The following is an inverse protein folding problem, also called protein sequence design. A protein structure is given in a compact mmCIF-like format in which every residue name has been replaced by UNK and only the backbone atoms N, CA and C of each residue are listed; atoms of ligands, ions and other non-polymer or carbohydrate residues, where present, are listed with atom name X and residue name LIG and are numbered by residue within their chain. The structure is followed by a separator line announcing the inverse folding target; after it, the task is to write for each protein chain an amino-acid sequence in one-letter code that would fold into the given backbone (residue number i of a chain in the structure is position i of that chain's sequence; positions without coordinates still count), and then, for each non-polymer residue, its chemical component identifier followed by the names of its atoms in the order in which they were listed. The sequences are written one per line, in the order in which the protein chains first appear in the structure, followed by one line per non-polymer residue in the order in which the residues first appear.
data_IF_541923631598
#
_entry.id   IF_541923631598
#
_cell.length_a   1.000
_cell.length_b   1.000
_cell.length_c   1.000
_cell.angle_alpha   90.00
_cell.angle_beta   90.00
_cell.angle_gamma   90.00
#
_symmetry.space_group_name_H-M   'P 1'
#
loop_
_entity.id
_entity.type
_entity.pdbx_description
1 polymer ?
#
# COMPACT_ATOMS: atom_id res chain seq x y z
N UNK A 1 33.31 -18.04 46.66
CA UNK A 1 31.47 -18.15 45.61
C UNK A 1 31.05 -17.02 45.33
N UNK A 2 31.55 -15.79 46.01
CA UNK A 2 31.47 -14.51 46.20
C UNK A 2 31.70 -13.98 44.50
N UNK A 3 32.79 -13.94 44.32
CA UNK A 3 33.76 -13.48 43.05
C UNK A 3 32.89 -13.77 42.14
N UNK A 4 32.45 -15.35 42.00
CA UNK A 4 32.03 -15.85 40.61
C UNK A 4 30.49 -15.79 40.54
N UNK A 5 29.57 -15.27 41.65
CA UNK A 5 28.14 -14.30 41.19
C UNK A 5 28.32 -13.29 40.64
N UNK A 6 29.59 -12.55 41.52
CA UNK A 6 29.56 -10.80 41.01
C UNK A 6 30.04 -10.81 39.25
N UNK A 7 31.21 -12.17 39.28
CA UNK A 7 31.19 -12.18 37.88
C UNK A 7 29.92 -12.66 36.50
N UNK A 8 29.32 -13.86 37.19
CA UNK A 8 28.32 -14.48 36.36
C UNK A 8 27.23 -12.82 36.23
N UNK A 9 26.60 -11.87 37.37
CA UNK A 9 26.18 -10.63 36.89
C UNK A 9 26.85 -10.13 35.54
N UNK A 10 27.70 -9.51 36.27
CA UNK A 10 28.44 -8.73 35.55
C UNK A 10 28.38 -9.57 33.77
N UNK A 11 28.49 -10.36 33.63
CA UNK A 11 28.35 -11.29 31.89
C UNK A 11 26.77 -11.12 31.87
N UNK A 12 26.27 -11.25 32.75
CA UNK A 12 24.79 -11.26 32.37
C UNK A 12 24.19 -9.45 31.88
N UNK A 13 24.87 -8.86 32.10
CA UNK A 13 24.48 -7.10 32.14
C UNK A 13 25.44 -7.31 30.71
N UNK A 14 26.55 -7.52 30.62
CA UNK A 14 27.23 -7.50 29.11
C UNK A 14 26.22 -7.96 28.06
N UNK A 15 26.13 -9.65 28.32
CA UNK A 15 24.92 -10.18 27.48
C UNK A 15 24.01 -9.65 26.83
N UNK A 16 23.08 -9.23 28.00
CA UNK A 16 21.65 -8.29 27.58
C UNK A 16 22.05 -7.17 26.73
N UNK A 17 22.92 -5.97 27.50
CA UNK A 17 23.42 -4.86 26.46
C UNK A 17 23.85 -5.72 25.11
N UNK A 18 24.60 -6.68 24.79
CA UNK A 18 25.17 -6.70 23.56
C UNK A 18 23.52 -7.55 22.86
N UNK A 19 22.70 -8.22 23.21
CA UNK A 19 21.06 -8.24 23.07
C UNK A 19 20.64 -6.99 22.61
N UNK A 20 20.52 -6.44 23.40
CA UNK A 20 19.60 -4.47 23.19
C UNK A 20 20.55 -4.18 21.85
N UNK A 21 21.74 -3.97 22.18
CA UNK A 21 22.59 -3.19 20.35
C UNK A 21 22.25 -4.11 19.28
N UNK A 22 22.21 -5.41 19.58
CA UNK A 22 22.32 -6.16 18.20
C UNK A 22 20.11 -6.08 17.59
N UNK A 23 19.34 -6.27 18.83
CA UNK A 23 17.71 -5.94 18.10
C UNK A 23 17.60 -4.78 17.97
N UNK A 24 17.89 -3.40 18.86
CA UNK A 24 17.74 -2.03 18.57
C UNK A 24 17.53 -1.81 17.72
N UNK A 25 18.38 -1.74 16.11
CA UNK A 25 18.36 -1.47 14.72
C UNK A 25 17.06 -1.80 13.85
N UNK A 26 17.09 -3.23 13.82
CA UNK A 26 15.75 -4.05 13.45
C UNK A 26 14.47 -3.74 14.40
N UNK A 27 14.17 -3.49 15.39
CA UNK A 27 13.00 -2.83 16.46
C UNK A 27 12.39 -1.60 16.02
N UNK A 28 13.60 -0.34 16.06
CA UNK A 28 13.42 0.49 15.84
C UNK A 28 12.67 0.38 14.36
N UNK A 29 13.63 0.04 13.09
CA UNK A 29 12.79 0.17 11.85
C UNK A 29 11.30 -0.65 11.77
N UNK A 30 11.14 -1.88 12.46
CA UNK A 30 9.57 -2.55 13.09
C UNK A 30 8.72 -1.95 13.20
N UNK A 31 9.08 -0.98 14.53
CA UNK A 31 8.36 0.08 15.07
C UNK A 31 7.57 1.13 13.94
N UNK A 32 8.65 1.57 13.41
CA UNK A 32 8.65 2.77 12.63
C UNK A 32 7.59 2.46 11.68
N UNK A 33 7.41 1.15 10.75
CA UNK A 33 6.62 0.70 9.82
C UNK A 33 5.43 -0.10 10.38
N UNK A 34 5.36 -0.24 11.68
CA UNK A 34 4.25 -0.45 12.37
C UNK A 34 3.42 0.62 12.44
N UNK A 35 3.93 1.79 13.07
CA UNK A 35 3.63 3.34 13.10
C UNK A 35 2.95 3.47 11.78
N UNK A 36 3.76 3.44 10.95
CA UNK A 36 3.19 4.23 9.47
C UNK A 36 2.17 3.25 8.93
N UNK A 37 1.75 2.32 8.97
CA UNK A 37 0.81 1.32 8.49
C UNK A 37 -0.90 1.47 8.00
N UNK A 38 -1.18 3.00 8.53
CA UNK A 38 -2.39 3.92 8.06
C UNK A 38 -1.69 4.66 7.09
N UNK A 39 -0.68 5.02 6.97
CA UNK A 39 -0.41 6.13 6.16
C UNK A 39 0.42 5.40 4.88
N UNK A 40 0.10 5.00 3.82
CA UNK A 40 0.51 4.08 2.34
C UNK A 40 1.70 5.05 1.98
N UNK A 41 2.13 6.25 2.11
CA UNK A 41 3.26 7.27 1.68
C UNK A 41 4.61 6.96 2.54
N UNK A 42 4.30 6.97 3.77
CA UNK A 42 5.53 6.33 4.82
C UNK A 42 5.76 5.53 4.74
N UNK A 43 4.88 4.27 4.76
CA UNK A 43 4.89 3.23 4.56
C UNK A 43 5.76 2.38 3.51
N UNK A 44 5.66 2.89 2.02
CA UNK A 44 6.08 2.62 0.76
C UNK A 44 7.65 3.42 0.79
N UNK A 45 7.84 4.22 1.50
CA UNK A 45 8.96 4.64 2.11
C UNK A 45 9.63 4.24 2.60
N UNK A 46 9.31 3.84 4.02
CA UNK A 46 10.34 2.54 4.68
C UNK A 46 10.37 1.51 3.77
N UNK A 47 9.65 0.84 3.28
CA UNK A 47 9.91 -0.45 2.49
C UNK A 47 10.57 0.00 1.47
N UNK A 48 10.36 0.87 0.48
CA UNK A 48 11.41 0.97 -0.75
C UNK A 48 13.10 1.28 -0.11
N UNK A 49 13.36 2.23 0.73
CA UNK A 49 14.47 2.42 1.37
C UNK A 49 14.92 1.17 2.16
N UNK A 50 14.20 0.38 2.52
CA UNK A 50 14.55 -0.92 3.21
C UNK A 50 15.35 -1.81 1.79
N UNK A 51 14.57 -1.65 0.69
CA UNK A 51 14.53 -2.81 -0.49
C UNK A 51 15.98 -1.90 -1.55
N UNK A 52 16.24 -0.81 -1.70
CA UNK A 52 16.97 -0.21 -2.04
C UNK A 52 18.36 0.00 -1.55
N UNK A 53 18.20 -0.42 -0.01
CA UNK A 53 19.88 -0.79 1.01
C UNK A 53 20.12 -2.11 0.54
N UNK A 54 19.33 -2.78 0.20
CA UNK A 54 19.37 -4.41 0.50
C UNK A 54 19.81 -4.63 -1.61
N UNK A 55 19.77 -4.26 -2.50
CA UNK A 55 19.87 -3.80 -3.87
C UNK A 55 20.35 -3.07 -4.79
N UNK A 56 21.14 -2.48 -4.45
CA UNK A 56 21.48 -0.79 -5.44
C UNK A 56 21.14 -0.97 -6.74
N UNK A 57 20.98 -2.06 -7.08
CA UNK A 57 21.22 -1.97 -9.07
C UNK A 57 19.62 -1.93 -9.58
N UNK A 58 18.82 -2.41 -7.78
CA UNK A 58 17.45 -2.48 -8.42
C UNK A 58 16.43 -1.19 -9.08
N UNK A 59 16.95 -0.34 -9.18
CA UNK A 59 16.46 0.81 -10.09
C UNK A 59 16.64 0.47 -11.29
N UNK A 60 17.83 0.62 -11.81
CA UNK A 60 18.87 0.58 -13.08
C UNK A 60 17.73 -0.58 -13.88
N UNK A 61 17.52 -2.29 -12.92
CA UNK A 61 17.37 -3.66 -13.82
C UNK A 61 15.62 -3.01 -14.16
N UNK A 62 15.07 -2.61 -13.06
CA UNK A 62 13.65 -1.84 -13.52
C UNK A 62 13.58 -1.36 -14.30
N UNK A 63 14.50 -0.29 -14.75
CA UNK A 63 14.35 0.80 -15.67
C UNK A 63 14.82 0.26 -17.37
N UNK A 64 15.46 -0.62 -16.93
CA UNK A 64 15.57 -1.59 -18.40
C UNK A 64 14.92 -2.55 -19.04
N UNK A 65 14.01 -2.93 -17.75
CA UNK A 65 12.78 -4.02 -17.89
C UNK A 65 11.81 -3.29 -18.65
N UNK A 66 11.59 -1.90 -18.00
CA UNK A 66 10.22 -0.91 -18.87
C UNK A 66 10.51 -0.69 -19.71
N UNK A 67 11.64 -0.68 -20.00
CA UNK A 67 11.93 -0.25 -21.72
C UNK A 67 12.02 -1.36 -22.38
N UNK A 68 12.53 -1.90 -22.24
CA UNK A 68 12.50 -3.58 -22.90
C UNK A 68 11.35 -4.01 -23.47
N UNK A 69 10.17 -3.58 -22.57
CA UNK A 69 8.48 -4.35 -22.43
C UNK A 69 7.87 -3.01 -23.10
N UNK A 70 8.39 -1.67 -23.62
CA UNK A 70 7.91 -0.58 -24.03
C UNK A 70 6.82 0.20 -23.50
N UNK A 71 7.43 0.27 -21.95
CA UNK A 71 6.59 0.85 -21.17
C UNK A 71 7.34 1.89 -20.44
N UNK A 72 7.47 2.93 -21.22
CA UNK A 72 7.97 4.56 -21.65
C UNK A 72 7.82 5.46 -20.03
N UNK A 73 6.72 5.25 -19.48
CA UNK A 73 5.69 5.77 -18.34
C UNK A 73 6.54 5.13 -16.99
N UNK A 74 6.74 4.15 -17.22
CA UNK A 74 7.37 3.39 -15.68
C UNK A 74 8.41 3.57 -15.77
N UNK A 75 9.25 3.39 -16.62
CA UNK A 75 10.60 3.71 -16.90
C UNK A 75 11.02 5.47 -16.65
N UNK A 76 10.35 6.22 -16.64
CA UNK A 76 10.18 7.49 -16.40
C UNK A 76 9.48 7.78 -14.46
N UNK A 77 8.70 6.73 -14.38
CA UNK A 77 8.26 6.53 -13.21
C UNK A 77 9.64 6.04 -11.92
N UNK A 78 10.44 4.87 -12.45
CA UNK A 78 11.33 4.53 -12.10
C UNK A 78 12.94 5.60 -11.90
N UNK A 79 12.91 6.83 -12.94
CA UNK A 79 14.33 7.09 -13.02
C UNK A 79 13.73 8.66 -11.97
N UNK A 80 12.30 9.08 -12.01
CA UNK A 80 11.89 10.15 -10.99
C UNK A 80 12.11 9.63 -9.17
N UNK A 81 11.53 8.39 -9.16
CA UNK A 81 11.91 7.45 -8.04
C UNK A 81 13.56 7.51 -7.45
N UNK A 82 14.58 6.97 -8.74
CA UNK A 82 16.01 7.09 -8.71
C UNK A 82 16.65 8.76 -7.97
N UNK A 83 15.73 9.65 -8.42
CA UNK A 83 16.53 11.40 -8.35
C UNK A 83 15.60 11.23 -7.18
N UNK A 84 15.00 11.17 -6.27
CA UNK A 84 14.03 11.41 -5.16
C UNK A 84 15.16 10.80 -4.19
N UNK A 85 15.63 9.74 -4.29
CA UNK A 85 15.86 8.83 -3.33
C UNK A 85 17.89 8.84 -3.38
N UNK A 86 18.17 9.74 -5.10
CA UNK A 86 20.00 9.64 -4.87
C UNK A 86 20.67 8.25 -5.26
N UNK A 87 20.17 8.18 -5.94
CA UNK A 87 20.54 6.48 -6.95
C UNK A 87 21.06 7.19 -8.06
N UNK A 88 22.39 6.92 -8.38
CA UNK A 88 22.92 6.57 -9.35
C UNK A 88 22.23 5.84 -10.69
N UNK A 89 21.91 6.85 -11.51
CA UNK A 89 21.47 6.33 -12.88
C UNK A 89 22.47 6.67 -14.12
N UNK A 90 22.98 5.70 -14.83
CA UNK A 90 23.45 5.68 -15.90
C UNK A 90 22.91 7.04 -17.05
N UNK A 91 23.83 8.04 -17.38
CA UNK A 91 23.47 9.37 -18.72
C UNK A 91 22.84 8.26 -19.88
N UNK A 92 23.69 7.17 -19.83
CA UNK A 92 22.82 6.75 -21.39
C UNK A 92 21.63 5.68 -21.05
N UNK A 93 21.27 5.01 -19.70
CA UNK A 93 19.93 4.77 -19.44
C UNK A 93 18.87 5.94 -19.41
N UNK A 94 19.40 7.44 -18.95
CA UNK A 94 18.79 8.26 -18.81
C UNK A 94 18.24 8.93 -20.10
N UNK A 95 19.22 9.17 -21.09
CA UNK A 95 18.67 9.45 -22.45
C UNK A 95 18.00 8.26 -23.34
N UNK A 96 17.99 6.76 -22.94
CA UNK A 96 17.50 5.93 -23.19
C UNK A 96 15.49 6.00 -23.21
N UNK A 97 15.25 6.33 -21.95
CA UNK A 97 14.09 6.67 -21.06
C UNK A 97 13.67 7.83 -21.73
N UNK A 98 14.28 9.16 -21.89
CA UNK A 98 13.90 10.41 -22.59
C UNK A 98 13.28 9.79 -23.92
N UNK A 99 14.03 9.63 -24.94
CA UNK A 99 13.96 8.72 -26.33
C UNK A 99 12.57 8.10 -26.57
N UNK A 100 12.37 7.38 -25.70
CA UNK A 100 11.25 6.23 -25.44
C UNK A 100 9.92 7.33 -25.27
N UNK A 101 10.08 7.93 -24.31
CA UNK A 101 8.81 9.43 -23.82
C UNK A 101 8.75 10.14 -24.84
N UNK A 102 10.03 10.57 -25.35
CA UNK A 102 9.48 11.27 -26.66
C UNK A 102 8.85 10.94 -27.70
N UNK A 103 8.95 9.53 -27.85
CA UNK A 103 8.29 8.68 -28.48
C UNK A 103 7.00 8.09 -28.15
N UNK A 104 6.72 7.79 -27.30
CA UNK A 104 5.55 7.56 -26.89
C UNK A 104 4.47 8.80 -27.11
N UNK A 105 5.00 9.97 -26.21
CA UNK A 105 3.89 11.48 -26.70
C UNK A 105 4.09 11.53 -28.22
N UNK A 106 4.60 11.18 -29.25
CA UNK A 106 4.76 12.09 -30.56
C UNK A 106 3.37 12.14 -31.27
N UNK A 107 3.06 12.94 -32.04
CA UNK A 107 1.58 12.57 -32.42
C UNK A 107 1.09 11.44 -33.65
N UNK A 108 1.92 11.04 -34.01
CA UNK A 108 1.79 9.72 -34.25
C UNK A 108 1.28 8.64 -33.76
N UNK A 109 2.01 8.35 -32.44
CA UNK A 109 1.38 7.32 -31.25
C UNK A 109 0.29 7.98 -31.23
N UNK A 110 0.07 9.03 -30.56
CA UNK A 110 -1.36 9.79 -30.22
C UNK A 110 -2.68 9.07 -30.93
N UNK A 111 -2.54 9.61 -32.51
CA UNK A 111 -3.36 8.84 -33.51
C UNK A 111 -3.36 7.85 -33.78
N UNK A 112 -2.58 6.57 -33.53
CA UNK A 112 -2.45 5.53 -33.65
C UNK A 112 -3.21 5.10 -32.34
N UNK A 113 -3.11 5.46 -31.00
CA UNK A 113 -3.72 4.71 -29.82
C UNK A 113 -5.65 5.24 -29.82
N UNK A 114 -5.65 6.48 -30.40
CA UNK A 114 -6.60 6.94 -30.63
C UNK A 114 -7.48 6.09 -31.40
N UNK A 115 -7.13 5.93 -33.00
CA UNK A 115 -7.52 5.39 -33.76
C UNK A 115 -8.25 3.81 -33.44
N UNK A 116 -7.19 3.48 -32.82
CA UNK A 116 -7.23 1.80 -32.58
C UNK A 116 -8.12 1.47 -31.49
N UNK A 117 -7.93 2.57 -30.14
CA UNK A 117 -9.64 2.88 -29.38
C UNK A 117 -10.55 3.29 -29.45
N UNK A 118 -10.85 3.90 -30.42
CA UNK A 118 -12.27 4.40 -30.55
C UNK A 118 -12.78 2.98 -32.19
N UNK A 119 -12.08 2.04 -32.70
CA UNK A 119 -12.06 0.98 -33.50
C UNK A 119 -12.86 -0.21 -32.53
N UNK A 120 -11.72 -0.29 -31.67
CA UNK A 120 -11.51 -1.78 -30.54
C UNK A 120 -12.43 -1.65 -29.99
N UNK A 121 -12.77 -0.71 -29.08
CA UNK A 121 -12.88 0.07 -27.91
C UNK A 121 -12.31 -0.74 -26.20
N UNK A 122 -10.49 -0.90 -27.01
CA UNK A 122 -9.67 -1.18 -26.41
C UNK A 122 -8.82 0.22 -26.13
N UNK A 123 -8.63 0.52 -24.75
CA UNK A 123 -8.36 1.84 -24.12
C UNK A 123 -6.55 0.97 -23.65
N UNK A 124 -5.85 0.75 -24.28
CA UNK A 124 -4.78 0.70 -24.28
C UNK A 124 -3.90 1.87 -23.59
N UNK A 125 -3.85 2.79 -24.40
CA UNK A 125 -3.26 4.15 -24.25
C UNK A 125 -4.05 5.01 -23.85
N UNK A 126 -3.17 6.12 -23.28
CA UNK A 126 -3.92 7.52 -22.68
C UNK A 126 -4.20 8.39 -23.73
N UNK A 127 -3.99 8.24 -24.73
CA UNK A 127 -4.72 8.72 -26.36
C UNK A 127 -5.89 9.02 -26.13
N UNK A 128 -6.55 7.48 -25.72
CA UNK A 128 -7.94 6.76 -26.48
C UNK A 128 -9.00 7.54 -25.40
N UNK A 129 -8.12 8.12 -24.04
CA UNK A 129 -8.99 8.56 -23.17
C UNK A 129 -8.79 10.54 -23.06
N UNK A 130 -8.22 11.11 -23.62
CA UNK A 130 -8.00 12.31 -23.55
C UNK A 130 -9.01 13.25 -24.75
N UNK A 131 -9.97 13.60 -23.83
CA UNK A 131 -10.85 14.58 -24.78
C UNK A 131 -12.39 14.96 -24.25
N UNK A 132 -12.85 16.32 -24.46
CA UNK A 132 -14.14 16.38 -24.01
C UNK A 132 -15.26 15.42 -24.50
N UNK A 133 -15.24 14.49 -25.71
CA UNK A 133 -15.90 14.04 -26.62
C UNK A 133 -16.12 12.27 -25.23
N UNK A 134 -14.93 12.47 -24.27
CA UNK A 134 -15.74 11.12 -23.47
C UNK A 134 -16.52 10.91 -22.48
N UNK A 135 -17.27 12.24 -22.39
CA UNK A 135 -18.65 12.09 -21.38
C UNK A 135 -19.56 11.46 -22.10
N UNK A 136 -19.94 11.63 -23.23
CA UNK A 136 -20.54 11.46 -24.03
C UNK A 136 -20.40 9.41 -23.89
N UNK A 137 -19.53 9.44 -24.54
CA UNK A 137 -18.63 8.44 -24.80
C UNK A 137 -18.79 7.06 -23.74
N UNK A 138 -18.63 7.92 -22.57
CA UNK A 138 -19.13 6.86 -21.81
C UNK A 138 -20.67 6.85 -20.98
N UNK A 139 -21.45 7.67 -21.31
CA UNK A 139 -22.59 6.95 -20.93
C UNK A 139 -23.06 6.27 -22.17
N UNK A 140 -22.82 6.44 -23.69
CA UNK A 140 -23.29 5.79 -24.51
C UNK A 140 -22.64 3.38 -24.29
N UNK A 141 -21.10 4.08 -23.82
CA UNK A 141 -20.42 2.77 -23.83
C UNK A 141 -21.37 2.25 -22.53
N UNK A 142 -21.85 2.81 -21.45
CA UNK A 142 -22.65 2.52 -20.49
C UNK A 142 -24.13 1.82 -21.01
N UNK A 143 -24.56 2.40 -21.62
CA UNK A 143 -25.81 2.29 -22.35
C UNK A 143 -25.87 0.59 -23.09
N UNK A 144 -24.91 0.74 -24.13
CA UNK A 144 -24.47 -0.28 -24.57
C UNK A 144 -24.03 -1.64 -23.77
N UNK A 145 -23.44 -1.56 -22.78
CA UNK A 145 -22.88 -2.45 -22.01
C UNK A 145 -24.81 -3.21 -21.25
N UNK A 146 -25.14 -2.05 -20.56
CA UNK A 146 -26.50 -2.40 -19.82
C UNK A 146 -27.39 -3.30 -20.31
N UNK A 147 -27.84 -3.13 -22.27
CA UNK A 147 -28.40 -3.40 -23.05
C UNK A 147 -28.01 -4.98 -23.62
N UNK A 148 -26.22 -4.93 -23.97
CA UNK A 148 -25.77 -6.16 -24.24
C UNK A 148 -25.83 -7.16 -22.99
N UNK A 149 -25.65 -6.83 -21.62
CA UNK A 149 -25.61 -7.92 -20.50
C UNK A 149 -26.99 -8.01 -19.85
N UNK A 150 -28.30 -7.10 -20.67
CA UNK A 150 -29.92 -7.33 -20.18
C UNK A 150 -30.17 -8.23 -21.02
N UNK A 151 -29.71 -8.56 -23.04
CA UNK A 151 -29.91 -9.30 -23.73
C UNK A 151 -29.64 -10.64 -22.98
N UNK A 152 -28.15 -10.55 -22.77
CA UNK A 152 -27.27 -12.23 -22.26
C UNK A 152 -28.11 -12.81 -21.12
N UNK A 153 -28.97 -11.60 -20.38
CA UNK A 153 -29.98 -12.15 -19.16
C UNK A 153 -31.30 -12.57 -19.59
N UNK A 154 -31.56 -11.99 -20.83
CA UNK A 154 -32.97 -12.29 -21.30
C UNK A 154 -32.88 -13.65 -21.78
N UNK A 155 -31.81 -14.23 -23.14
CA UNK A 155 -31.47 -15.12 -23.74
C UNK A 155 -30.92 -16.25 -22.72
N UNK A 156 -30.65 -16.21 -21.23
CA UNK A 156 -30.27 -16.64 -20.87
C UNK A 156 -28.54 -17.10 -20.97
N UNK A 157 -28.39 -16.22 -21.85
CA UNK A 157 -26.40 -16.62 -22.19
C UNK A 157 -25.76 -15.74 -20.60
N UNK A 158 -24.72 -16.26 -20.85
CA UNK A 158 -23.72 -15.78 -19.68
C UNK A 158 -23.58 -14.08 -19.43
N UNK A 159 -24.09 -13.70 -18.51
CA UNK A 159 -23.98 -12.39 -17.97
C UNK A 159 -22.71 -12.04 -17.19
N UNK A 160 -21.84 -10.89 -17.52
CA UNK A 160 -21.09 -10.42 -16.80
C UNK A 160 -21.75 -9.38 -15.75
N UNK A 161 -22.12 -9.94 -14.91
CA UNK A 161 -22.73 -9.15 -13.70
C UNK A 161 -21.95 -8.17 -13.27
N UNK A 162 -20.70 -8.24 -13.09
CA UNK A 162 -19.86 -6.66 -12.62
C UNK A 162 -19.63 -5.75 -13.38
N UNK A 163 -20.01 -5.84 -14.95
CA UNK A 163 -19.72 -5.05 -16.16
C UNK A 163 -20.92 -4.30 -16.04
N UNK A 164 -22.37 -5.30 -15.77
CA UNK A 164 -23.48 -4.95 -15.77
C UNK A 164 -23.60 -4.29 -14.95
N UNK A 165 -23.29 -4.28 -13.21
CA UNK A 165 -23.25 -3.57 -12.13
C UNK A 165 -22.45 -1.91 -12.13
N UNK A 166 -21.35 -2.54 -13.05
CA UNK A 166 -20.15 -0.98 -13.36
C UNK A 166 -21.16 0.16 -14.53
N UNK A 167 -22.14 -0.51 -15.31
CA UNK A 167 -22.26 0.22 -16.19
C UNK A 167 -23.63 1.17 -15.34
N UNK A 168 -24.70 0.17 -14.52
CA UNK A 168 -25.45 0.85 -14.23
C UNK A 168 -25.04 2.03 -12.89
N UNK A 169 -24.01 1.45 -12.24
CA UNK A 169 -23.23 2.27 -11.58
C UNK A 169 -23.36 3.65 -12.08
N UNK A 170 -22.61 3.86 -13.15
CA UNK A 170 -21.68 4.97 -14.35
C UNK A 170 -23.36 5.88 -14.13
N UNK A 171 -24.45 4.90 -15.15
CA UNK A 171 -25.81 5.20 -15.63
C UNK A 171 -26.12 6.16 -14.26
N UNK A 172 -26.36 5.42 -13.02
CA UNK A 172 -26.50 6.22 -11.84
C UNK A 172 -26.04 7.39 -11.24
N UNK A 173 -24.10 7.63 -11.56
CA UNK A 173 -23.75 8.84 -11.32
C UNK A 173 -24.08 9.81 -12.49
N UNK A 174 -24.32 9.45 -13.83
CA UNK A 174 -24.96 10.00 -14.65
C UNK A 174 -26.30 10.81 -14.29
N UNK A 175 -27.10 10.25 -13.78
CA UNK A 175 -28.64 10.92 -13.40
C UNK A 175 -27.88 11.82 -12.13
N UNK A 176 -27.04 11.74 -11.08
CA UNK A 176 -27.22 12.59 -9.94
C UNK A 176 -26.64 13.95 -10.69
N UNK A 177 -25.27 13.79 -11.69
CA UNK A 177 -24.43 14.78 -11.95
C UNK A 177 -25.18 15.26 -12.82
N UNK A 178 -26.64 15.81 -13.23
CA UNK A 178 -27.28 16.79 -14.08
C UNK A 178 -27.43 17.38 -12.77
N UNK A 179 -27.28 17.10 -11.40
CA UNK A 179 -27.68 18.08 -10.54
C UNK A 179 -26.37 18.81 -9.85
N UNK A 180 -25.05 18.41 -10.15
CA UNK A 180 -24.10 19.03 -9.60
C UNK A 180 -22.66 19.21 -10.80
N UNK A 181 -22.52 20.40 -10.94
CA UNK A 181 -21.38 20.88 -11.46
C UNK A 181 -20.42 20.38 -11.68
N UNK A 182 -19.59 19.14 -12.19
CA UNK A 182 -18.52 18.97 -11.79
C UNK A 182 -17.46 17.71 -11.63
N UNK A 183 -18.24 17.52 -10.00
CA UNK A 183 -17.21 16.34 -9.79
C UNK A 183 -17.60 14.68 -10.42
N UNK A 184 -18.20 14.44 -11.55
CA UNK A 184 -18.42 12.90 -11.93
C UNK A 184 -17.10 12.38 -12.72
N UNK A 185 -16.75 13.24 -13.66
CA UNK A 185 -15.64 13.11 -14.50
C UNK A 185 -14.74 12.13 -13.86
N UNK A 186 -13.94 12.72 -12.70
CA UNK A 186 -13.19 11.41 -12.43
C UNK A 186 -13.70 9.93 -12.07
N UNK A 187 -15.14 9.92 -11.32
CA UNK A 187 -15.80 8.91 -11.15
C UNK A 187 -16.37 8.23 -11.89
N UNK A 188 -16.26 8.62 -13.30
CA UNK A 188 -17.21 8.07 -14.62
C UNK A 188 -15.56 7.02 -15.37
N UNK A 189 -14.23 8.11 -15.35
CA UNK A 189 -13.24 7.40 -15.86
C UNK A 189 -12.64 6.02 -14.47
N UNK A 190 -12.59 6.33 -13.70
CA UNK A 190 -12.21 5.08 -12.71
C UNK A 190 -13.43 4.26 -12.72
N UNK A 191 -14.92 4.40 -13.13
CA UNK A 191 -15.45 3.17 -13.53
C UNK A 191 -15.60 2.08 -14.46
N UNK A 192 -15.25 3.32 -15.76
CA UNK A 192 -14.84 2.97 -17.14
C UNK A 192 -13.41 2.00 -17.01
N UNK A 193 -12.09 1.80 -16.07
CA UNK A 193 -11.30 1.56 -16.16
C UNK A 193 -11.13 0.73 -15.35
N UNK A 194 -12.30 0.54 -14.29
CA UNK A 194 -12.55 -0.78 -13.56
C UNK A 194 -13.11 -2.28 -14.63
N UNK A 195 -14.10 -1.66 -15.80
CA UNK A 195 -14.54 -2.27 -16.42
C UNK A 195 -13.53 -2.87 -17.74
N UNK A 196 -12.57 -2.14 -17.97
CA UNK A 196 -11.62 -2.31 -18.40
C UNK A 196 -10.60 -3.45 -18.06
N UNK A 197 -10.18 -2.97 -17.31
CA UNK A 197 -9.23 -3.91 -16.09
C UNK A 197 -10.21 -5.06 -16.17
N UNK A 198 -11.49 -5.44 -15.51
CA UNK A 198 -11.90 -6.92 -15.79
C UNK A 198 -11.89 -7.52 -17.61
N UNK A 199 -12.55 -6.79 -18.24
CA UNK A 199 -12.26 -7.10 -19.56
C UNK A 199 -10.87 -7.51 -19.91
N UNK A 200 -9.44 -6.87 -20.12
CA UNK A 200 -8.23 -7.46 -19.84
C UNK A 200 -8.11 -8.40 -19.07
N UNK A 201 -8.60 -8.64 -18.06
CA UNK A 201 -7.61 -9.75 -17.32
C UNK A 201 -7.10 -9.16 -16.15
N UNK A 202 -7.10 -8.10 -15.77
CA UNK A 202 -6.39 -7.37 -15.09
C UNK A 202 -7.30 -6.59 -13.83
N UNK A 203 -8.19 -7.40 -13.17
CA UNK A 203 -9.08 -6.95 -11.91
C UNK A 203 -8.70 -8.17 -10.82
N UNK A 204 -7.78 -7.49 -9.60
CA UNK A 204 -7.18 -8.61 -9.16
C UNK A 204 -8.50 -9.25 -8.37
N UNK A 205 -8.53 -10.67 -8.10
CA UNK A 205 -9.36 -11.44 -7.74
C UNK A 205 -10.50 -11.53 -6.24
N UNK A 206 -9.47 -10.75 -5.42
CA UNK A 206 -10.73 -10.06 -4.47
C UNK A 206 -11.31 -9.27 -4.81
N UNK A 207 -11.14 -8.42 -5.53
CA UNK A 207 -11.78 -7.24 -6.01
C UNK A 207 -13.03 -7.20 -6.88
N UNK A 208 -12.39 -8.81 -7.64
CA UNK A 208 -13.05 -9.15 -8.68
C UNK A 208 -14.45 -9.67 -7.96
N UNK A 209 -14.25 -10.19 -6.78
CA UNK A 209 -15.44 -11.00 -5.72
C UNK A 209 -16.16 -9.87 -4.73
N UNK A 210 -15.38 -8.91 -4.84
CA UNK A 210 -15.89 -7.83 -4.49
C UNK A 210 -16.82 -7.37 -5.27
N UNK A 211 -16.85 -6.43 -5.85
CA UNK A 211 -17.45 -5.55 -6.96
C UNK A 211 -18.59 -6.30 -7.66
N UNK A 212 -17.93 -8.11 -7.63
CA UNK A 212 -19.37 -8.83 -8.48
C UNK A 212 -20.72 -9.21 -7.41
N UNK A 213 -20.06 -8.62 -6.06
CA UNK A 213 -21.24 -8.92 -4.81
C UNK A 213 -22.22 -7.76 -4.98
N UNK A 214 -21.41 -6.54 -5.00
CA UNK A 214 -21.93 -5.07 -4.76
C UNK A 214 -22.39 -5.02 -6.20
N UNK A 215 -22.64 -5.69 -7.40
CA UNK A 215 -22.98 -5.51 -8.41
C UNK A 215 -24.16 -5.85 -8.67
N UNK A 216 -24.01 -7.18 -7.65
CA UNK A 216 -25.94 -7.77 -8.05
C UNK A 216 -26.77 -7.02 -7.10
N UNK A 217 -26.28 -6.51 -5.79
CA UNK A 217 -27.18 -5.80 -5.01
C UNK A 217 -27.81 -4.76 -5.42
N UNK A 218 -27.09 -3.96 -6.47
CA UNK A 218 -27.43 -2.84 -7.63
C UNK A 218 -28.78 -2.95 -8.40
N UNK A 219 -28.77 -4.22 -8.81
CA UNK A 219 -29.31 -4.44 -9.98
C UNK A 219 -30.65 -5.30 -9.93
N UNK A 220 -32.08 -5.25 -10.12
CA UNK A 220 -32.95 -6.10 -10.12
C UNK A 220 -32.83 -6.74 -11.42
N UNK A 221 -32.28 -8.35 -11.25
CA UNK A 221 -32.60 -9.08 -12.49
C UNK A 221 -33.85 -9.67 -13.22
N UNK A 222 -34.70 -9.24 -12.67
CA UNK A 222 -36.33 -9.80 -12.73
C UNK A 222 -36.31 -8.49 -13.83
N UNK A 223 -36.58 -7.47 -13.03
CA UNK A 223 -36.93 -6.29 -13.69
C UNK A 223 -35.92 -5.73 -14.88
N UNK A 224 -35.42 -5.84 -14.87
CA UNK A 224 -33.92 -5.66 -16.13
C UNK A 224 -34.12 -6.52 -17.08
N UNK A 225 -34.82 -7.45 -16.71
CA UNK A 225 -34.76 -8.43 -18.24
C UNK A 225 -36.23 -8.31 -18.58
N UNK A 226 -37.43 -8.11 -18.12
CA UNK A 226 -38.47 -7.31 -18.81
C UNK A 226 -38.12 -6.53 -19.22
N UNK A 227 -37.63 -4.96 -18.93
CA UNK A 227 -37.26 -4.15 -19.36
C UNK A 227 -36.37 -3.87 -20.47
N UNK A 228 -35.80 -4.90 -20.67
CA UNK A 228 -34.79 -4.92 -22.03
C UNK A 228 -35.97 -6.39 -23.03
N UNK A 229 -36.46 -7.17 -23.08
CA UNK A 229 -37.53 -7.46 -23.42
C UNK A 229 -38.76 -6.63 -23.75
N UNK A 230 -38.96 -5.84 -23.31
CA UNK A 230 -39.98 -4.82 -23.78
C UNK A 230 -39.14 -3.63 -24.53
N UNK A 231 -37.71 -2.94 -24.38
CA UNK A 231 -36.81 -2.54 -25.14
C UNK A 231 -37.69 -2.38 -26.63
N UNK A 232 -37.54 -0.79 -27.21
CA UNK A 232 -38.36 -0.62 -28.41
C UNK A 232 -37.56 0.42 -28.80
N UNK A 233 -36.98 0.21 -29.75
CA UNK A 233 -36.18 1.06 -30.67
C UNK A 233 -37.21 2.55 -31.06
N UNK A 234 -38.37 2.30 -31.18
CA UNK A 234 -39.56 3.27 -31.47
C UNK A 234 -39.77 4.07 -30.54
N UNK A 235 -39.53 3.84 -29.24
CA UNK A 235 -40.02 4.60 -27.76
C UNK A 235 -38.76 4.40 -27.22
N UNK A 236 -37.57 5.17 -27.20
CA UNK A 236 -36.24 5.07 -26.64
C UNK A 236 -36.56 5.87 -25.27
N UNK A 237 -37.42 6.85 -24.61
CA UNK A 237 -37.42 7.18 -23.68
C UNK A 237 -38.39 6.59 -22.27
N UNK A 238 -39.22 5.84 -23.10
CA UNK A 238 -39.67 4.77 -22.08
C UNK A 238 -38.91 3.56 -21.88
N UNK A 239 -37.98 2.63 -22.87
CA UNK A 239 -37.26 1.98 -22.39
C UNK A 239 -35.74 2.01 -21.23
N UNK A 240 -35.47 3.58 -21.58
CA UNK A 240 -34.84 3.64 -20.53
C UNK A 240 -34.78 4.36 -19.17
N UNK A 241 -36.39 4.63 -19.21
CA UNK A 241 -36.87 4.54 -17.75
C UNK A 241 -37.11 3.41 -17.13
N UNK A 242 -37.85 1.95 -18.09
CA UNK A 242 -38.07 1.36 -17.63
C UNK A 242 -36.41 0.43 -17.27
N UNK A 243 -35.29 0.54 -17.81
CA UNK A 243 -34.03 0.41 -17.48
C UNK A 243 -33.51 1.13 -15.95
N UNK A 244 -33.96 1.85 -15.84
CA UNK A 244 -33.22 2.94 -14.81
C UNK A 244 -33.98 2.31 -13.98
N UNK A 245 -35.25 2.03 -13.92
CA UNK A 245 -36.27 1.36 -12.81
C UNK A 245 -35.71 0.20 -12.28
N UNK A 246 -35.40 -0.40 -12.57
CA UNK A 246 -34.49 -1.81 -12.50
C UNK A 246 -33.05 -1.84 -11.63
N UNK A 247 -32.81 -0.35 -11.59
CA UNK A 247 -31.61 -0.41 -10.68
C UNK A 247 -31.92 0.62 -9.14
N UNK A 248 -30.90 -0.10 -8.13
CA UNK A 248 -30.75 0.44 -7.21
C UNK A 248 -30.19 1.62 -6.38
N UNK A 249 -29.87 2.79 -7.39
CA UNK A 249 -28.75 3.94 -7.00
C UNK A 249 -28.22 4.28 -5.65
N UNK A 250 -29.09 3.88 -4.25
CA UNK A 250 -28.91 4.22 -3.13
C UNK A 250 -27.84 2.99 -2.99
N UNK A 251 -27.57 1.84 -3.54
CA UNK A 251 -27.04 0.47 -3.45
C UNK A 251 -25.27 1.00 -4.01
N UNK A 252 -25.11 1.85 -5.06
CA UNK A 252 -24.23 2.00 -6.28
C UNK A 252 -23.13 2.65 -5.35
N UNK A 253 -23.24 3.09 -4.05
CA UNK A 253 -22.42 4.11 -2.98
C UNK A 253 -20.91 3.62 -2.63
N UNK A 254 -20.83 2.00 -3.19
CA UNK A 254 -19.64 1.36 -2.98
C UNK A 254 -18.76 1.67 -4.15
N UNK A 255 -19.49 1.23 -5.14
CA UNK A 255 -18.81 1.13 -6.61
C UNK A 255 -18.61 2.84 -7.26
N UNK A 256 -19.36 3.63 -6.65
CA UNK A 256 -19.20 5.07 -7.09
C UNK A 256 -17.71 5.22 -6.14
N UNK A 257 -17.58 4.66 -4.64
CA UNK A 257 -16.51 5.20 -4.48
C UNK A 257 -15.25 4.36 -4.74
N UNK A 258 -15.11 3.21 -5.21
CA UNK A 258 -14.47 2.92 -5.90
C UNK A 258 -13.55 3.38 -6.99
N UNK A 259 -14.78 3.60 -8.01
CA UNK A 259 -14.44 4.68 -9.03
C UNK A 259 -13.76 5.96 -8.98
N UNK A 260 -14.10 6.42 -7.97
CA UNK A 260 -13.85 7.93 -7.67
C UNK A 260 -12.19 7.83 -7.24
N UNK A 261 -11.77 6.60 -6.32
CA UNK A 261 -10.88 6.33 -5.98
C UNK A 261 -9.39 5.62 -7.15
N UNK A 262 -9.72 4.77 -8.28
CA UNK A 262 -9.27 4.29 -9.18
C UNK A 262 -9.20 5.84 -10.54
N UNK A 263 -10.19 6.66 -10.07
CA UNK A 263 -10.18 7.57 -11.21
C UNK A 263 -8.84 8.87 -10.60
N UNK A 264 -8.92 8.87 -9.15
CA UNK A 264 -7.66 9.81 -8.36
C UNK A 264 -6.05 8.95 -8.62
N UNK A 265 -6.16 7.59 -9.16
CA UNK A 265 -5.14 6.71 -8.88
C UNK A 265 -4.34 7.29 -10.54
N UNK A 266 -5.77 7.27 -11.42
CA UNK A 266 -5.13 7.16 -12.76
C UNK A 266 -4.79 8.90 -13.32
N UNK A 267 -5.30 9.99 -12.60
CA UNK A 267 -4.85 11.20 -12.56
C UNK A 267 -3.65 11.55 -12.35
N UNK A 268 -3.23 10.69 -10.93
CA UNK A 268 -1.91 11.18 -10.62
C UNK A 268 -1.02 10.42 -11.48
N UNK A 269 -1.29 9.04 -11.40
CA UNK A 269 -0.20 8.36 -11.77
C UNK A 269 -0.42 7.32 -13.22
N UNK A 270 -1.11 7.87 -13.81
CA UNK A 270 -1.62 7.78 -15.03
C UNK A 270 -3.07 6.29 -15.18
N UNK A 271 -3.17 6.12 -16.68
CA UNK A 271 -4.12 5.45 -16.87
C UNK A 271 -2.96 3.60 -16.42
N UNK A 272 -2.54 3.20 -16.83
CA UNK A 272 -1.50 2.60 -16.51
C UNK A 272 -1.21 2.35 -15.11
N UNK A 273 -0.83 3.22 -14.60
CA UNK A 273 -0.95 2.74 -12.92
C UNK A 273 -2.09 2.55 -11.81
N UNK A 274 -3.40 3.15 -12.59
CA UNK A 274 -4.58 2.75 -12.35
C UNK A 274 -4.91 1.06 -12.49
N UNK A 275 -4.39 0.59 -13.67
CA UNK A 275 -4.76 -0.85 -13.83
C UNK A 275 -3.61 -1.49 -13.32
N UNK A 276 -2.46 -1.15 -12.96
CA UNK A 276 -1.33 -1.61 -11.79
C UNK A 276 -1.74 -2.21 -10.73
N UNK A 277 -2.61 -0.82 -10.03
CA UNK A 277 -3.10 -0.91 -9.11
C UNK A 277 -4.13 -2.30 -8.72
N UNK A 278 -4.96 -1.78 -10.00
CA UNK A 278 -6.66 -3.17 -9.72
C UNK A 278 -5.89 -3.83 -10.16
N UNK A 279 -4.95 -4.84 -10.30
CA UNK A 279 -4.28 -5.74 -10.53
C UNK A 279 -3.96 -6.72 -9.16
N UNK A 280 -3.42 -5.71 -8.45
CA UNK A 280 -2.90 -6.07 -7.19
C UNK A 280 -3.71 -5.65 -5.87
N UNK A 281 -4.89 -4.95 -5.94
CA UNK A 281 -5.85 -5.24 -5.54
C UNK A 281 -6.54 -6.03 -4.89
N UNK A 282 -6.61 -5.96 -3.40
CA UNK A 282 -7.95 -7.60 -3.47
C UNK A 282 -9.49 -6.71 -2.56
N UNK A 283 -9.60 -5.38 -2.55
CA UNK A 283 -10.36 -5.12 -2.05
C UNK A 283 -10.42 -3.47 -2.27
N UNK A 284 -11.55 -2.87 -2.46
CA UNK A 284 -11.84 -1.14 -2.47
C UNK A 284 -11.25 -0.57 -1.81
N UNK A 285 -10.51 -0.65 0.00
CA UNK A 285 -9.46 -0.67 0.78
C UNK A 285 -7.98 -0.18 0.13
N UNK A 286 -7.81 -1.41 -0.41
CA UNK A 286 -6.27 -1.42 -0.65
C UNK A 286 -6.44 -0.38 -2.56
N UNK A 287 -7.59 -0.19 -3.02
CA UNK A 287 -7.32 0.72 -4.23
C UNK A 287 -7.69 2.53 -3.29
N UNK A 288 -8.40 2.67 -1.99
CA UNK A 288 -8.11 4.24 -1.26
C UNK A 288 -6.92 4.20 -1.07
N UNK A 289 -6.16 3.27 -0.62
CA UNK A 289 -4.74 3.52 0.11
C UNK A 289 -3.59 3.82 -1.18
N UNK A 290 -4.29 2.90 -2.22
CA UNK A 290 -3.66 3.19 -3.65
C UNK A 290 -3.57 4.62 -3.97
N UNK A 291 -4.87 5.49 -4.26
CA UNK A 291 -5.18 6.41 -4.00
C UNK A 291 -4.53 7.73 -3.34
N UNK A 292 -4.04 7.61 -2.14
CA UNK A 292 -3.64 8.47 -0.91
C UNK A 292 -2.16 8.18 -1.87
N UNK A 293 -1.82 7.43 -2.17
CA UNK A 293 -0.49 6.81 -2.18
C UNK A 293 0.16 7.71 -3.88
N UNK A 294 -0.59 7.59 -4.51
CA UNK A 294 -0.57 8.28 -5.79
C UNK A 294 -1.20 10.22 -5.52
N UNK A 295 -1.85 10.53 -4.63
CA UNK A 295 -2.02 11.85 -4.55
C UNK A 295 -0.71 12.53 -4.06
N UNK A 296 0.76 11.66 -3.12
CA UNK A 296 1.46 12.16 -2.57
C UNK A 296 2.29 11.38 -3.10
N UNK A 297 2.77 10.73 -3.99
CA UNK A 297 3.48 10.20 -4.55
C UNK A 297 3.65 10.45 -6.39
N UNK A 298 2.33 11.11 -6.92
CA UNK A 298 2.07 11.42 -8.04
C UNK A 298 2.79 10.37 -9.68
N UNK A 299 3.54 10.13 -10.07
CA UNK A 299 4.09 9.68 -11.09
C UNK A 299 5.18 8.41 -10.67
N UNK A 300 5.83 8.30 -9.53
CA UNK A 300 6.61 7.79 -8.82
C UNK A 300 5.75 6.50 -8.46
N UNK A 301 4.20 6.24 -8.04
CA UNK A 301 3.63 5.58 -7.13
C UNK A 301 3.48 4.03 -8.40
N UNK A 302 3.56 4.13 -10.04
CA UNK A 302 4.13 3.05 -10.30
C UNK A 302 5.54 2.41 -9.84
N UNK A 303 6.41 3.62 -9.98
CA UNK A 303 7.59 2.35 -9.77
C UNK A 303 7.59 1.84 -8.31
N UNK A 304 6.96 2.37 -7.32
CA UNK A 304 6.23 1.90 -5.89
C UNK A 304 5.63 1.04 -6.03
N UNK A 305 4.75 0.84 -6.76
CA UNK A 305 4.07 -0.66 -6.91
C UNK A 305 4.16 -1.85 -7.05
N UNK A 306 5.30 -1.64 -8.55
CA UNK A 306 5.99 -2.24 -9.26
C UNK A 306 7.12 -3.01 -8.25
N UNK A 307 8.09 -2.47 -7.42
CA UNK A 307 8.96 -3.10 -6.37
C UNK A 307 8.07 -3.77 -4.97
N UNK A 308 7.28 -3.17 -5.04
CA UNK A 308 6.55 -3.66 -3.57
C UNK A 308 5.21 -4.45 -3.56
N UNK A 309 4.96 -4.29 -4.89
CA UNK A 309 3.80 -4.74 -4.77
C UNK A 309 2.38 -4.49 -4.18
N UNK A 310 1.72 -5.47 -3.71
CA UNK A 310 0.60 -5.03 -2.72
C UNK A 310 1.44 -4.43 -0.99
N UNK A 311 2.94 -4.74 -1.06
CA UNK A 311 3.10 -4.39 0.29
C UNK A 311 3.10 -3.09 0.41
N UNK A 312 3.29 -2.01 -0.61
CA UNK A 312 2.92 -0.91 -0.93
C UNK A 312 1.95 -0.33 -0.23
N UNK A 313 0.89 -0.89 -0.09
CA UNK A 313 -0.83 -0.49 -0.16
C UNK A 313 -1.06 -0.79 2.06
N UNK A 314 -0.35 -1.76 2.14
CA UNK A 314 -0.81 -2.79 2.82
C UNK A 314 0.57 -2.91 3.79
N UNK A 315 0.85 -3.51 5.38
CA UNK A 315 1.76 -4.34 6.10
C UNK A 315 1.03 -5.48 6.19
N UNK A 316 0.85 -6.31 4.70
CA UNK A 316 0.41 -7.66 4.98
C UNK A 316 1.41 -8.86 5.33
N UNK A 317 2.58 -9.13 4.70
CA UNK A 317 3.19 -9.83 5.09
C UNK A 317 4.36 -9.28 5.96
N UNK A 318 4.87 -9.96 7.05
CA UNK A 318 5.74 -9.55 7.81
C UNK A 318 5.03 -9.04 9.14
N UNK A 319 3.84 -8.54 9.49
CA UNK A 319 3.29 -7.97 10.24
C UNK A 319 3.78 -8.82 11.90
N UNK A 320 3.61 -10.27 11.37
CA UNK A 320 4.35 -11.03 12.64
C UNK A 320 5.39 -10.79 13.14
N UNK A 321 6.52 -10.73 12.35
CA UNK A 321 7.70 -10.70 11.80
C UNK A 321 8.08 -9.54 13.00
N UNK A 322 7.64 -8.34 12.13
CA UNK A 322 7.79 -6.83 12.75
C UNK A 322 7.38 -6.80 14.01
N UNK A 323 6.09 -7.28 14.04
CA UNK A 323 5.99 -7.56 16.21
C UNK A 323 6.83 -8.34 17.41
N UNK A 324 7.39 -9.32 16.65
CA UNK A 324 8.08 -10.20 17.21
C UNK A 324 9.70 -9.71 17.22
N UNK A 325 10.01 -8.41 16.63
CA UNK A 325 11.32 -8.01 16.89
C UNK A 325 11.28 -6.84 17.68
N UNK A 326 10.45 -6.27 17.74
CA UNK A 326 9.51 -4.98 18.85
C UNK A 326 9.80 -5.76 20.43
N UNK A 327 8.78 -6.81 20.33
CA UNK A 327 8.75 -7.81 21.67
C UNK A 327 10.13 -8.05 22.14
N UNK A 328 11.06 -8.72 21.00
CA UNK A 328 12.38 -9.27 21.37
C UNK A 328 13.12 -7.90 22.02
N UNK A 329 13.40 -6.66 21.29
CA UNK A 329 13.91 -6.23 21.79
C UNK A 329 13.03 -5.42 23.38
N UNK A 330 11.98 -5.34 23.68
CA UNK A 330 11.65 -4.80 24.54
C UNK A 330 11.60 -5.79 26.12
N UNK A 331 11.54 -7.11 25.44
CA UNK A 331 12.30 -8.25 26.40
C UNK A 331 13.67 -8.36 26.45
N UNK A 332 14.57 -8.01 25.77
CA UNK A 332 15.83 -7.92 26.33
C UNK A 332 16.31 -6.56 27.05
N UNK A 333 15.39 -5.66 26.72
CA UNK A 333 15.25 -4.56 27.40
C UNK A 333 14.82 -4.41 28.69
N UNK A 334 14.04 -5.10 29.15
CA UNK A 334 13.68 -5.65 30.81
C UNK A 334 14.71 -6.47 31.21
N UNK A 335 15.46 -7.47 30.80
CA UNK A 335 16.48 -7.75 31.02
C UNK A 335 17.66 -7.59 31.12
N UNK A 336 17.80 -6.37 30.25
CA UNK A 336 18.83 -5.72 30.88
C UNK A 336 18.76 -4.91 32.13
N UNK A 337 17.31 -3.69 31.99
CA UNK A 337 17.40 -3.22 33.22
C UNK A 337 16.99 -4.07 34.99
N UNK A 338 16.72 -5.30 34.94
CA UNK A 338 16.18 -6.43 35.89
C UNK A 338 18.13 -6.86 36.34
N UNK A 339 18.52 -7.08 34.92
CA UNK A 339 20.36 -7.35 35.43
C UNK A 339 21.01 -6.33 36.01
N UNK A 340 20.97 -4.89 35.71
CA UNK A 340 21.41 -3.64 36.07
C UNK A 340 21.07 -3.36 37.62
N UNK A 341 19.56 -4.16 38.32
CA UNK A 341 18.95 -3.95 39.18
C UNK A 341 19.42 -4.83 40.13
N UNK A 342 19.75 -6.34 39.93
CA UNK A 342 20.22 -7.09 40.60
C UNK A 342 21.33 -6.79 40.87
N UNK A 343 22.44 -6.43 40.04
CA UNK A 343 24.27 -6.23 39.52
C UNK A 343 23.95 -4.85 41.02
N UNK A 344 23.20 -3.83 40.98
CA UNK A 344 23.41 -2.60 41.84
C UNK A 344 23.40 -3.31 43.41
N UNK A 345 22.09 -4.08 43.51
CA UNK A 345 21.29 -4.52 44.89
C UNK A 345 22.59 -5.20 45.42
N UNK A 346 23.37 -6.07 45.06
CA UNK A 346 24.49 -6.85 45.19
C UNK A 346 25.31 -6.25 45.68
N UNK A 347 26.31 -5.21 44.76
CA UNK A 347 27.00 -4.95 45.12
C UNK A 347 27.02 -3.10 46.14
N UNK A 348 26.03 -3.20 46.26
CA UNK A 348 25.55 -2.26 47.76
C UNK A 348 25.46 -3.12 49.24
N UNK A 349 24.93 -4.62 49.04
CA UNK A 349 25.05 -5.16 49.81
C UNK A 349 26.29 -5.52 50.25
N UNK A 350 27.06 -6.03 49.44
CA UNK A 350 28.44 -6.19 49.62
C UNK A 350 29.61 -5.09 50.18
N UNK A 351 29.48 -3.98 49.70
CA UNK A 351 29.81 -2.87 50.33
C UNK A 351 29.64 -2.67 51.52
N UNK A 352 27.98 -2.75 51.86
CA UNK A 352 27.81 -2.36 53.40
C UNK A 352 28.40 -3.29 54.01
N UNK A 353 27.86 -4.80 53.88
CA UNK A 353 28.99 -5.69 54.45
C UNK A 353 30.78 -5.34 55.19
N UNK A 354 30.90 -4.62 53.77
CA UNK A 354 32.74 -4.63 54.04
C UNK A 354 33.04 -3.21 54.93
N UNK A 355 32.09 -2.55 54.56
CA UNK A 355 32.02 -1.36 55.35
C UNK A 355 32.09 -1.46 56.68
N UNK A 356 30.90 -2.36 57.49
CA UNK A 356 30.62 -3.34 58.30
C UNK A 356 31.53 -3.93 58.95
N UNK A 357 32.06 -4.93 58.84
CA UNK A 357 33.31 -5.91 58.64
C UNK A 357 34.56 -4.70 58.98
N UNK A 358 35.17 -3.82 58.24
CA UNK A 358 35.98 -2.57 58.76
C UNK A 358 35.70 -2.12 60.06
N UNK A 359 34.31 -1.55 60.22
CA UNK A 359 34.15 -0.38 61.82
C UNK A 359 34.27 -1.71 62.25
N UNK A 360 33.90 -3.08 62.02
CA UNK A 360 34.21 -3.88 63.22
C UNK A 360 35.77 -4.36 63.79
N UNK A 361 36.22 -4.33 62.59
CA UNK A 361 38.01 -4.75 62.70
C UNK A 361 38.32 -3.55 63.76
N UNK A 362 38.28 -2.02 63.43
CA UNK A 362 38.66 -1.15 64.09
C UNK A 362 38.30 -0.99 65.98
N UNK A 363 36.96 -1.33 65.86
CA UNK A 363 36.42 -1.13 66.90
C UNK A 363 37.17 -2.04 67.95
N UNK A 364 37.97 -3.60 67.42
CA UNK A 364 38.75 -4.65 67.84
C UNK A 364 39.71 -4.50 68.51
N UNK A 365 40.46 -3.63 67.34
CA UNK A 365 41.80 -3.22 67.41
C UNK A 365 41.99 -2.44 68.30
N UNK A 366 40.80 -1.37 68.06
CA UNK A 366 41.07 -0.39 69.32
C UNK A 366 40.35 -0.75 70.65
N UNK A 367 40.20 -1.78 71.10
CA UNK A 367 39.59 -2.58 72.50
C UNK A 367 41.15 -3.10 72.83
N UNK A 368 41.90 -4.02 71.81
CA UNK A 368 43.00 -4.26 72.15
C UNK A 368 44.22 -3.85 72.77
N UNK A 369 44.23 -2.65 71.96
CA UNK A 369 45.31 -1.69 72.29
C UNK A 369 46.08 -1.27 73.52
N UNK A 370 44.36 -0.90 74.58
CA UNK A 370 44.68 -1.06 75.88
C UNK A 370 45.42 -2.32 76.64
N UNK A 371 44.57 -3.49 76.04
CA UNK A 371 45.26 -4.50 76.79
C UNK A 371 46.27 -4.64 76.90
N UNK A 372 47.13 -4.18 75.76
CA UNK A 372 48.45 -4.55 75.02
C UNK A 372 49.35 -3.99 75.56
N UNK A 373 49.10 -2.68 75.96
CA UNK A 373 49.47 -1.48 76.84
C UNK A 373 49.37 -2.04 77.93
N UNK A 374 48.98 -2.80 79.06
CA UNK A 374 48.69 -2.88 79.87
C UNK A 374 49.30 -3.94 80.63
N UNK A 375 50.08 -5.08 79.76
CA UNK A 375 50.27 -6.34 79.98
C UNK A 375 51.69 -5.58 79.24
N UNK A 376 52.54 -4.97 78.40
CA UNK A 376 53.59 -4.30 78.06
C UNK A 376 54.40 -3.14 79.51
N UNK A 377 53.58 -3.03 80.39
CA UNK A 377 54.00 -2.18 81.56
C UNK A 377 53.78 -2.94 82.41
N UNK A 378 53.72 -4.21 82.86
CA UNK A 378 53.88 -4.85 83.59
C UNK A 378 55.24 -6.01 83.57
N UNK A 379 55.30 -5.97 82.16
CA UNK A 379 56.55 -6.85 81.66
C UNK A 379 58.03 -5.82 82.80
#
# INVERSE_FOLDING_TARGET
MKHLRLKLAVIGVAFSAAACAALWPHARESAAILVAQDDPAQLSDLQINSALRNNQSLVADHVERALAAGDADLAASFVELAKEKNILVSDELLEQVRAAVTEANSASHFAKGFATGLVTGNADDVASMSGTVAGDLFVFGDIRDVVREGKHLATGEQVDRLVLGLAAAGLAVTAATYVSIGGAAPVRAGLTLVKDARKVGRLGEGLTLWAGRSARDLVDAPLLENAVEQASVLRPGQSIDAIKAAFHPEQAAGLVRLGKDVGRVGEKAGVRGALDTLSIAEGPKDVARAARLAESRGSQTRAILKILGRGALLLAAGAFDLTLWVFGALLALFGLLSSIKATTERLTLSWLHHNKARRLQKQMAAALQPALASAAARS
#
